data_IF_755543585037
#
_entry.id   IF_755543585037
#
_cell.length_a   1.000
_cell.length_b   1.000
_cell.length_c   1.000
_cell.angle_alpha   90.00
_cell.angle_beta   90.00
_cell.angle_gamma   90.00
#
_symmetry.space_group_name_H-M   'P 1'
#
loop_
_entity.id
_entity.type
_entity.pdbx_description
1 polymer ?
#
# COMPACT_ATOMS: atom_id res chain seq x y z
N UNK A 1 7.55 -9.66 -0.48
CA UNK A 1 7.43 -8.25 0.23
C UNK A 1 6.46 -8.72 1.45
N UNK A 2 5.31 -9.68 1.43
CA UNK A 2 4.40 -9.78 2.39
C UNK A 2 5.22 -10.81 3.52
N UNK A 3 5.64 -12.04 2.46
CA UNK A 3 6.62 -12.85 3.54
C UNK A 3 8.08 -12.47 3.95
N UNK A 4 8.38 -11.19 3.82
CA UNK A 4 9.50 -10.72 3.84
C UNK A 4 9.94 -10.24 5.28
N UNK A 5 8.21 -9.46 5.54
CA UNK A 5 7.49 -8.62 6.82
C UNK A 5 6.81 -9.34 7.57
N UNK A 6 6.57 -10.76 7.17
CA UNK A 6 5.48 -11.69 7.96
C UNK A 6 4.40 -11.03 7.83
N UNK A 7 3.93 -10.80 7.20
CA UNK A 7 2.49 -9.62 7.06
C UNK A 7 1.44 -9.89 5.87
N UNK A 8 0.37 -9.20 6.06
CA UNK A 8 -0.64 -9.36 5.14
C UNK A 8 -0.42 -8.09 3.67
N UNK A 9 -1.69 -8.64 2.93
CA UNK A 9 -1.81 -7.84 1.59
C UNK A 9 -2.09 -6.71 2.31
N UNK A 10 -3.11 -6.10 3.47
CA UNK A 10 -3.64 -5.23 3.81
C UNK A 10 -3.07 -4.48 4.68
N UNK A 11 -2.30 -5.12 4.88
CA UNK A 11 -0.86 -4.64 6.44
C UNK A 11 -0.54 -3.87 5.46
N UNK A 12 0.15 -4.48 4.96
CA UNK A 12 1.75 -4.28 4.28
C UNK A 12 1.08 -2.91 2.87
N UNK A 13 0.08 -2.82 2.35
CA UNK A 13 -0.12 -1.90 1.98
C UNK A 13 -0.50 -0.42 2.69
N UNK A 14 -1.43 -0.71 3.73
CA UNK A 14 -1.39 0.34 4.96
C UNK A 14 -0.12 0.79 5.18
N UNK A 15 1.33 0.04 5.66
CA UNK A 15 2.47 0.33 6.33
C UNK A 15 3.04 1.26 5.28
N UNK A 16 2.89 1.02 3.67
CA UNK A 16 3.55 1.58 2.65
C UNK A 16 2.83 3.15 2.56
N UNK A 17 1.48 2.95 2.70
CA UNK A 17 0.96 4.56 2.97
C UNK A 17 1.55 5.36 4.25
N UNK A 18 1.50 4.44 5.51
CA UNK A 18 1.97 5.71 6.58
C UNK A 18 3.46 5.86 6.30
N UNK A 19 4.22 5.11 5.73
CA UNK A 19 5.73 5.42 5.51
C UNK A 19 6.13 6.98 5.41
N UNK A 20 5.02 7.37 4.43
CA UNK A 20 5.59 8.76 4.07
C UNK A 20 5.07 10.18 5.39
N UNK A 21 6.00 10.55 5.84
CA UNK A 21 5.85 11.91 6.95
C UNK A 21 5.26 12.63 6.86
N UNK A 22 4.48 12.83 5.52
CA UNK A 22 3.41 13.88 5.20
C UNK A 22 1.68 13.30 5.86
N UNK A 23 1.61 11.69 6.00
CA UNK A 23 0.70 11.20 5.95
C UNK A 23 0.75 11.10 7.85
N UNK A 24 -0.23 11.29 8.62
CA UNK A 24 -0.21 11.41 10.12
C UNK A 24 -1.13 10.07 10.54
N UNK A 25 -2.16 10.09 9.45
CA UNK A 25 -3.42 9.00 9.89
C UNK A 25 -4.11 8.23 8.87
N UNK A 26 -4.67 6.86 8.44
CA UNK A 26 -5.32 6.28 7.25
C UNK A 26 -6.18 5.82 7.87
N UNK A 27 -7.66 6.40 7.41
CA UNK A 27 -8.94 5.42 7.97
C UNK A 27 -8.87 4.44 6.90
N UNK A 28 -8.78 3.14 6.98
CA UNK A 28 -9.48 2.16 6.21
C UNK A 28 -11.33 1.68 6.20
N UNK A 29 -11.91 1.61 5.26
CA UNK A 29 -13.16 0.89 5.23
C UNK A 29 -13.11 -0.37 5.75
N UNK A 30 -14.24 -0.51 6.72
CA UNK A 30 -14.27 -2.14 7.57
C UNK A 30 -15.64 -2.47 6.62
N UNK A 31 -15.78 -3.69 6.05
CA UNK A 31 -17.41 -4.19 5.65
C UNK A 31 -17.79 -4.95 6.99
N UNK A 32 -16.68 -6.09 7.07
CA UNK A 32 -16.53 -7.12 8.09
C UNK A 32 -15.50 -7.08 8.84
N UNK A 33 -15.84 -8.49 10.17
CA UNK A 33 -14.91 -8.07 11.23
C UNK A 33 -13.68 -8.07 11.29
N UNK A 34 -12.80 -9.37 10.02
CA UNK A 34 -11.33 -9.74 10.38
C UNK A 34 -10.81 -8.61 9.42
N UNK A 35 -11.75 -7.66 8.93
CA UNK A 35 -10.91 -6.11 8.09
C UNK A 35 -10.37 -5.88 9.43
N UNK A 36 -11.11 -5.74 10.79
CA UNK A 36 -9.88 -4.67 12.04
C UNK A 36 -8.81 -5.38 11.97
N UNK A 37 -8.73 -6.97 12.07
CA UNK A 37 -7.42 -7.26 12.58
C UNK A 37 -6.55 -7.21 11.12
N UNK A 38 -6.92 -6.95 9.91
CA UNK A 38 -6.32 -7.01 8.92
C UNK A 38 -5.39 -5.23 8.68
N UNK A 39 -6.17 -4.61 9.36
CA UNK A 39 -6.31 -2.99 8.61
C UNK A 39 -5.42 -2.78 9.87
N UNK A 40 -5.32 -3.29 11.36
CA UNK A 40 -4.83 -2.35 12.77
C UNK A 40 -3.65 -3.81 13.25
N UNK A 41 -3.39 -4.89 12.85
CA UNK A 41 -2.26 -5.65 13.11
C UNK A 41 -1.28 -6.15 11.82
N UNK A 42 -0.17 -6.15 12.34
CA UNK A 42 0.96 -6.60 11.65
C UNK A 42 1.83 -5.23 10.45
N UNK A 43 1.13 -3.70 11.37
CA UNK A 43 2.01 -2.89 10.29
C UNK A 43 3.37 -3.07 10.50
N UNK A 44 3.92 -2.69 9.43
CA UNK A 44 5.48 -2.73 9.97
C UNK A 44 6.19 -1.24 9.16
N UNK A 45 7.38 -1.00 9.64
CA UNK A 45 8.25 0.04 9.47
C UNK A 45 9.19 -0.77 7.57
N UNK A 46 8.85 -0.18 6.59
CA UNK A 46 9.15 -0.30 5.53
C UNK A 46 10.82 0.08 5.30
N UNK A 47 11.46 -0.16 4.94
CA UNK A 47 12.87 0.02 4.07
C UNK A 47 12.82 1.38 3.31
N UNK A 48 13.56 1.61 2.83
CA UNK A 48 13.59 2.95 1.81
C UNK A 48 13.63 2.06 0.43
N UNK A 49 14.10 1.14 0.26
CA UNK A 49 14.44 0.61 -0.95
C UNK A 49 13.09 -0.34 -0.87
N UNK A 50 12.36 -0.85 -0.53
CA UNK A 50 11.12 -1.30 -0.38
C UNK A 50 10.28 -0.66 -1.02
N UNK A 51 10.04 0.73 0.12
CA UNK A 51 9.43 1.74 -0.76
C UNK A 51 9.80 2.26 -1.90
N UNK A 52 10.46 2.48 -2.63
CA UNK A 52 10.79 2.72 -3.90
C UNK A 52 10.79 1.57 -4.80
N UNK A 53 10.84 0.67 -4.47
CA UNK A 53 10.11 -0.36 -5.36
C UNK A 53 8.69 -0.36 -5.55
N UNK A 54 8.09 -0.57 -4.54
CA UNK A 54 6.73 -0.24 -4.07
C UNK A 54 6.04 1.16 -5.42
N UNK A 55 6.73 1.99 -5.12
CA UNK A 55 6.44 3.16 -6.46
C UNK A 55 7.23 3.04 -7.26
N UNK A 56 8.15 2.09 -7.88
CA UNK A 56 8.43 1.83 -9.29
C UNK A 56 7.21 0.74 -9.90
N UNK A 57 6.89 0.06 -9.05
CA UNK A 57 5.65 -0.66 -9.77
C UNK A 57 4.64 0.03 -10.31
N UNK A 58 3.96 0.94 -9.80
CA UNK A 58 3.22 2.07 -10.01
C UNK A 58 3.22 2.26 -10.97
N UNK A 59 4.58 3.21 -11.39
CA UNK A 59 5.28 3.61 -12.64
C UNK A 59 5.28 2.84 -13.80
N UNK A 60 5.48 1.78 -13.21
CA UNK A 60 5.93 0.46 -14.98
C UNK A 60 5.05 0.15 -14.90
N UNK A 61 4.07 -0.33 -14.69
CA UNK A 61 2.75 -1.28 -14.66
C UNK A 61 1.52 -0.04 -14.82
N UNK A 62 0.86 0.48 -13.95
CA UNK A 62 -0.18 1.30 -13.53
C UNK A 62 -0.51 2.45 -14.19
N UNK A 63 1.05 3.41 -14.46
CA UNK A 63 0.63 4.62 -14.62
C UNK A 63 0.41 4.62 -16.45
N UNK A 64 0.86 3.92 -17.45
CA UNK A 64 0.63 3.49 -18.32
C UNK A 64 -0.95 3.18 -18.92
N UNK A 65 -1.48 2.43 -18.10
CA UNK A 65 -2.99 1.75 -18.36
C UNK A 65 -3.45 3.27 -17.74
N UNK A 66 -3.31 4.03 -16.81
CA UNK A 66 -4.21 4.98 -16.40
C UNK A 66 -3.81 6.39 -17.70
N UNK A 67 -2.82 6.59 -18.25
CA UNK A 67 -2.70 7.53 -19.36
C UNK A 67 -3.21 6.65 -20.22
N UNK A 68 -3.98 5.49 -20.55
CA UNK A 68 -4.06 4.84 -21.40
C UNK A 68 -5.76 5.36 -21.32
N UNK A 69 -6.18 5.48 -20.14
CA UNK A 69 -7.87 5.52 -19.83
C UNK A 69 -7.85 6.77 -20.13
N UNK A 70 -7.51 7.94 -19.51
CA UNK A 70 -7.38 9.28 -19.43
C UNK A 70 -6.95 9.84 -20.94
N UNK A 71 -6.81 8.93 -22.27
CA UNK A 71 -6.51 9.67 -23.59
C UNK A 71 -7.63 9.03 -23.93
N UNK A 72 -8.93 8.20 -23.81
CA UNK A 72 -9.44 7.70 -24.18
C UNK A 72 -11.23 8.08 -23.12
N UNK A 73 -11.18 9.13 -22.63
CA UNK A 73 -12.14 9.87 -21.72
C UNK A 73 -12.27 10.91 -22.25
#
# INVERSE_FOLDING_TARGET
>A
LCKQYDTNPAALALSYILSYPEISTVIPGIRVAHHVAWNTQHLVQLDEADKTYLQSLYETDWLPVLDMMQQRG
#
